data_IF_659679103119
#
_entry.id   IF_659679103119
#
_cell.length_a   1.000
_cell.length_b   1.000
_cell.length_c   1.000
_cell.angle_alpha   90.00
_cell.angle_beta   90.00
_cell.angle_gamma   90.00
#
_symmetry.space_group_name_H-M   'P 1'
#
loop_
_entity.id
_entity.type
_entity.pdbx_description
1 polymer ?
#
# COMPACT_ATOMS: atom_id res chain seq x y z
N UNK A 1 -27.20 -7.52 5.75
CA UNK A 1 -26.85 -6.37 5.35
C UNK A 1 -25.38 -6.53 6.17
N UNK A 2 -25.13 -7.08 7.48
CA UNK A 2 -23.99 -7.17 8.35
C UNK A 2 -23.01 -8.64 7.33
N UNK A 3 -23.15 -9.52 7.30
CA UNK A 3 -22.61 -10.37 6.26
C UNK A 3 -22.49 -10.03 5.02
N UNK A 4 -23.04 -8.82 3.85
CA UNK A 4 -22.68 -8.53 2.91
C UNK A 4 -21.31 -7.42 3.27
N UNK A 5 -21.27 -6.61 4.23
CA UNK A 5 -20.48 -5.89 4.53
C UNK A 5 -19.32 -6.27 5.07
N UNK A 6 -19.10 -7.57 5.84
CA UNK A 6 -18.27 -8.22 5.82
C UNK A 6 -17.39 -9.01 4.61
N UNK A 7 -17.76 -9.41 3.83
CA UNK A 7 -17.78 -10.25 2.15
C UNK A 7 -17.26 -8.72 1.98
N UNK A 8 -17.75 -7.28 1.69
CA UNK A 8 -17.13 -6.60 0.74
C UNK A 8 -15.48 -5.86 1.74
N UNK A 9 -15.63 -6.35 2.92
CA UNK A 9 -14.16 -5.92 3.34
C UNK A 9 -13.29 -6.82 3.22
N UNK A 10 -13.76 -8.51 3.29
CA UNK A 10 -12.82 -9.46 2.92
C UNK A 10 -12.27 -9.33 1.63
N UNK A 11 -13.04 -9.23 0.19
CA UNK A 11 -13.00 -8.51 -0.57
C UNK A 11 -11.62 -7.37 -1.06
N UNK A 12 -12.09 -6.43 -0.66
CA UNK A 12 -11.19 -5.03 -0.52
C UNK A 12 -9.85 -5.53 -0.21
N UNK A 13 -9.81 -6.04 1.50
CA UNK A 13 -8.41 -6.33 2.31
C UNK A 13 -7.85 -7.55 1.03
N UNK A 14 -8.10 -8.50 0.93
CA UNK A 14 -7.84 -9.52 -0.27
C UNK A 14 -7.15 -8.34 -1.77
N UNK A 15 -7.81 -7.47 -2.24
CA UNK A 15 -7.04 -6.79 -3.46
C UNK A 15 -6.07 -6.08 -2.88
N UNK A 16 -6.17 -5.27 -1.74
CA UNK A 16 -5.11 -3.99 -0.98
C UNK A 16 -3.90 -4.97 -1.41
N UNK A 17 -4.09 -6.49 -0.81
CA UNK A 17 -3.18 -7.72 -0.26
C UNK A 17 -2.29 -8.14 -1.34
N UNK A 18 -2.89 -8.29 -2.22
CA UNK A 18 -2.25 -8.34 -3.68
C UNK A 18 -1.99 -7.08 -4.92
N UNK A 19 -2.61 -6.18 -4.58
CA UNK A 19 -1.90 -5.29 -4.90
C UNK A 19 -0.26 -4.85 -4.56
N UNK A 20 -0.53 -5.26 -2.82
CA UNK A 20 1.23 -5.07 -1.94
C UNK A 20 2.04 -6.48 -2.90
N UNK A 21 1.51 -7.26 -2.83
CA UNK A 21 2.22 -8.66 -2.99
C UNK A 21 2.75 -7.93 -4.65
N UNK A 22 1.95 -7.57 -5.71
CA UNK A 22 2.04 -7.16 -6.70
C UNK A 22 3.83 -6.53 -6.91
N UNK A 23 3.70 -5.37 -5.85
CA UNK A 23 4.41 -4.05 -5.82
C UNK A 23 5.70 -4.59 -5.57
N UNK A 24 5.61 -5.65 -4.27
CA UNK A 24 6.87 -6.19 -3.81
C UNK A 24 7.31 -7.32 -4.68
N UNK A 25 6.80 -7.96 -6.12
CA UNK A 25 7.60 -8.69 -6.56
C UNK A 25 8.03 -7.40 -7.65
N UNK A 26 7.22 -6.62 -8.31
CA UNK A 26 8.28 -5.85 -9.19
C UNK A 26 9.47 -5.03 -8.17
N UNK A 27 9.48 -4.71 -7.29
CA UNK A 27 10.75 -4.18 -6.81
C UNK A 27 11.71 -5.48 -6.78
N UNK A 28 11.57 -6.75 -6.62
CA UNK A 28 12.28 -7.93 -6.46
C UNK A 28 13.02 -7.97 -7.50
N UNK A 29 11.72 -7.47 -8.65
CA UNK A 29 12.09 -8.07 -10.02
C UNK A 29 13.35 -6.65 -10.74
N UNK A 30 12.41 -5.69 -10.69
CA UNK A 30 13.31 -4.59 -10.87
C UNK A 30 15.16 -4.50 -10.05
N UNK A 31 15.00 -4.88 -8.95
CA UNK A 31 16.09 -4.83 -8.13
C UNK A 31 17.39 -5.82 -8.88
N UNK A 32 16.99 -7.09 -8.89
CA UNK A 32 17.82 -8.07 -9.65
C UNK A 32 18.07 -7.68 -11.01
N UNK A 33 17.10 -7.04 -12.10
CA UNK A 33 17.50 -6.83 -13.52
C UNK A 33 18.34 -5.27 -13.27
N UNK A 34 18.09 -4.45 -12.21
CA UNK A 34 18.83 -3.34 -12.29
C UNK A 34 20.47 -2.81 -12.89
N UNK A 35 21.09 -4.02 -12.03
CA UNK A 35 22.32 -4.24 -12.48
C UNK A 35 22.44 -4.56 -14.35
N UNK A 36 22.13 -5.00 -14.75
CA UNK A 36 21.98 -5.63 -16.10
C UNK A 36 21.54 -4.15 -16.78
N UNK A 37 20.33 -3.66 -16.91
CA UNK A 37 20.47 -2.53 -16.85
C UNK A 37 21.41 -1.23 -16.84
N UNK A 38 22.16 -0.97 -15.87
CA UNK A 38 23.03 -0.10 -15.90
C UNK A 38 23.93 -0.30 -16.26
N UNK A 39 24.36 -1.82 -16.49
CA UNK A 39 25.44 -2.11 -17.48
C UNK A 39 25.65 -1.84 -18.73
N UNK A 40 24.33 -2.11 -19.01
CA UNK A 40 24.08 -1.70 -20.59
C UNK A 40 23.92 -0.42 -21.35
N UNK A 41 22.69 0.04 -20.48
CA UNK A 41 22.45 1.71 -20.73
C UNK A 41 23.32 2.70 -20.33
N UNK A 42 24.33 2.78 -19.40
CA UNK A 42 24.94 3.33 -18.45
C UNK A 42 23.95 4.30 -17.25
N UNK A 43 22.48 4.26 -17.47
CA UNK A 43 21.73 4.92 -16.53
C UNK A 43 21.86 3.95 -14.95
N UNK A 44 22.02 5.13 -13.73
CA UNK A 44 22.02 4.72 -12.24
C UNK A 44 20.78 4.76 -11.66
N UNK A 45 20.39 3.11 -11.75
CA UNK A 45 19.07 3.29 -11.02
C UNK A 45 19.06 3.19 -9.57
N UNK A 46 18.57 3.92 -8.78
CA UNK A 46 18.62 4.10 -7.55
C UNK A 46 17.19 3.54 -6.47
N UNK A 47 17.23 2.58 -6.33
CA UNK A 47 16.26 1.62 -5.78
C UNK A 47 15.86 2.02 -3.99
N UNK A 48 15.16 2.94 -3.98
CA UNK A 48 14.60 3.37 -2.50
C UNK A 48 13.94 2.46 -1.82
N UNK A 49 13.98 2.13 -0.55
CA UNK A 49 12.99 1.11 0.26
C UNK A 49 11.78 1.48 0.35
N UNK A 50 11.33 2.99 -0.65
CA UNK A 50 10.03 3.58 0.09
C UNK A 50 9.05 2.58 -0.73
N UNK A 51 8.92 2.36 -1.81
CA UNK A 51 8.42 1.73 -2.40
C UNK A 51 7.76 0.39 -1.94
N UNK A 52 9.03 -0.46 -1.57
CA UNK A 52 9.24 -1.71 -0.93
C UNK A 52 8.19 -0.96 0.49
N UNK A 53 8.74 -0.47 1.56
CA UNK A 53 7.51 0.08 2.78
C UNK A 53 6.25 0.10 2.21
N UNK A 54 5.63 0.94 1.64
CA UNK A 54 4.51 0.93 0.84
C UNK A 54 4.03 -0.64 0.69
N UNK A 55 4.34 -0.67 -0.06
CA UNK A 55 4.28 -2.19 -0.60
C UNK A 55 3.64 -3.59 0.55
N UNK A 56 4.96 -3.31 1.06
CA UNK A 56 4.45 -3.96 2.25
C UNK A 56 3.67 -3.98 3.17
N UNK A 57 3.43 -2.26 3.62
CA UNK A 57 2.10 -2.21 4.28
C UNK A 57 0.89 -1.94 3.90
N UNK A 58 0.94 -2.30 2.61
CA UNK A 58 -0.34 -2.76 2.12
C UNK A 58 -0.56 -4.09 2.09
N UNK A 59 0.38 -4.99 1.54
CA UNK A 59 -0.25 -6.45 1.86
C UNK A 59 -0.12 -6.79 3.02
N UNK A 60 0.27 -5.99 4.62
CA UNK A 60 -0.11 -6.33 5.75
C UNK A 60 -1.59 -5.89 6.26
N UNK A 61 -1.75 -4.18 5.49
CA UNK A 61 -2.77 -4.24 5.45
C UNK A 61 -4.09 -4.86 5.35
N UNK A 62 -4.04 -5.25 3.96
CA UNK A 62 -5.06 -6.02 3.58
C UNK A 62 -5.59 -7.16 3.99
N UNK A 63 -4.54 -8.34 4.21
CA UNK A 63 -3.87 -9.49 5.08
C UNK A 63 -4.79 -8.97 6.46
N UNK A 64 -4.40 -8.59 7.14
CA UNK A 64 -5.36 -8.10 8.50
C UNK A 64 -7.22 -7.81 8.33
N UNK A 65 -6.96 -6.85 7.53
CA UNK A 65 -8.67 -6.47 6.97
C UNK A 65 -9.37 -7.72 6.66
N UNK A 66 -8.59 -8.71 5.86
CA UNK A 66 -9.16 -10.12 5.27
C UNK A 66 -9.38 -11.14 6.63
N UNK A 67 -8.59 -11.34 7.36
CA UNK A 67 -8.58 -11.62 8.51
C UNK A 67 -9.87 -11.63 10.05
N UNK A 68 -9.67 -10.21 9.67
CA UNK A 68 -10.77 -9.67 10.69
C UNK A 68 -12.12 -9.93 9.86
N UNK A 69 -12.18 -9.69 8.74
CA UNK A 69 -13.73 -10.25 7.87
C UNK A 69 -14.11 -11.59 8.25
N UNK A 70 -12.71 -12.93 7.96
CA UNK A 70 -13.19 -13.80 8.53
C UNK A 70 -13.37 -13.87 9.84
N UNK A 71 -12.69 -13.74 11.16
CA UNK A 71 -13.12 -13.71 12.40
C UNK A 71 -14.13 -12.59 13.06
N UNK A 72 -14.63 -12.24 12.46
CA UNK A 72 -15.34 -11.17 12.87
C UNK A 72 -16.54 -12.17 13.93
N UNK A 73 -17.11 -13.21 13.39
CA UNK A 73 -18.25 -14.41 13.99
C UNK A 73 -17.90 -15.31 14.83
N UNK A 74 -16.32 -15.19 15.01
CA UNK A 74 -16.04 -16.42 16.06
C UNK A 74 -15.16 -16.06 17.21
N UNK A 75 -14.26 -14.67 16.76
CA UNK A 75 -13.98 -13.55 18.01
C UNK A 75 -14.01 -12.63 18.53
N UNK A 76 -14.15 -12.59 19.59
CA UNK A 76 -14.21 -11.20 20.21
C UNK A 76 -12.61 -9.93 20.27
N UNK A 77 -11.57 -10.79 20.22
CA UNK A 77 -10.28 -10.61 19.10
C UNK A 77 -10.35 -10.26 18.09
N UNK A 78 -11.17 -10.07 17.30
CA UNK A 78 -10.94 -9.43 16.09
C UNK A 78 -10.91 -8.20 15.79
N UNK A 79 -11.45 -7.31 16.71
CA UNK A 79 -11.25 -5.98 16.63
C UNK A 79 -9.47 -5.76 16.39
N UNK A 80 -8.86 -6.35 17.38
CA UNK A 80 -6.93 -6.52 16.89
C UNK A 80 -6.70 -6.47 15.94
N UNK A 81 -7.40 -7.07 14.65
CA UNK A 81 -6.47 -7.95 13.21
C UNK A 81 -7.20 -6.31 12.64
N UNK A 82 -8.30 -5.50 12.79
CA UNK A 82 -8.91 -4.60 12.46
C UNK A 82 -7.70 -3.04 12.52
N UNK A 83 -7.58 -3.13 13.89
CA UNK A 83 -6.29 -2.51 14.57
C UNK A 83 -5.22 -1.68 13.59
N UNK A 84 -4.59 -2.92 13.51
CA UNK A 84 -3.23 -3.32 12.98
C UNK A 84 -3.19 -2.87 11.78
N UNK A 85 -4.56 -3.39 10.94
CA UNK A 85 -4.61 -2.84 9.30
C UNK A 85 -4.83 -1.87 9.61
N UNK A 86 -5.30 -1.08 10.39
CA UNK A 86 -5.16 0.17 10.47
C UNK A 86 -4.25 1.20 10.85
N UNK A 87 -3.24 1.10 11.78
CA UNK A 87 -1.75 1.36 11.78
C UNK A 87 -1.15 0.88 10.82
N UNK A 88 -1.33 0.28 9.63
CA UNK A 88 -0.03 0.07 8.62
C UNK A 88 -0.75 0.93 7.26
N UNK A 89 -2.00 0.91 7.20
CA UNK A 89 -2.80 1.95 6.30
C UNK A 89 -2.48 3.30 6.53
N UNK A 90 -2.61 3.66 8.14
CA UNK A 90 -2.02 5.04 8.35
C UNK A 90 -0.86 5.48 8.07
N UNK A 91 0.22 4.18 8.63
CA UNK A 91 1.80 4.23 8.25
C UNK A 91 2.16 4.69 7.00
N UNK A 92 1.63 3.40 6.37
CA UNK A 92 1.63 3.90 4.64
C UNK A 92 1.44 5.10 4.16
N UNK A 93 0.30 5.39 4.47
CA UNK A 93 -0.74 7.01 4.08
C UNK A 93 0.36 8.46 4.21
N UNK A 94 0.76 7.86 5.80
CA UNK A 94 1.56 8.90 6.61
C UNK A 94 3.30 9.08 5.46
N UNK A 95 3.53 8.00 5.24
CA UNK A 95 5.07 8.20 4.79
C UNK A 95 4.76 8.75 3.01
N UNK A 96 3.71 7.99 2.33
CA UNK A 96 3.79 8.82 1.38
C UNK A 96 3.13 10.07 1.15
N UNK A 97 2.50 10.62 2.10
CA UNK A 97 2.38 12.55 2.60
C UNK A 97 3.99 12.69 2.32
N UNK A 98 4.83 12.30 3.70
CA UNK A 98 6.02 13.06 3.44
C UNK A 98 6.55 12.89 2.64
N UNK A 99 6.66 11.78 1.13
CA UNK A 99 7.52 11.50 0.24
C UNK A 99 6.83 12.71 -0.81
N UNK A 100 5.59 12.88 -0.94
CA UNK A 100 4.56 13.79 -1.44
C UNK A 100 5.32 15.34 -1.22
N UNK A 101 5.52 15.90 -0.14
CA UNK A 101 5.89 16.52 0.19
C UNK A 101 7.48 17.54 0.15
N UNK A 102 8.12 16.51 0.21
CA UNK A 102 9.49 16.67 0.11
C UNK A 102 9.81 16.46 -1.40
N UNK A 103 9.28 15.26 -2.19
CA UNK A 103 10.06 15.06 -3.60
C UNK A 103 8.43 15.43 -4.62
N UNK A 104 7.87 16.02 -4.16
CA UNK A 104 6.42 16.62 -5.28
C UNK A 104 5.57 15.27 -5.76
N UNK A 105 4.57 15.54 -6.43
CA UNK A 105 3.95 14.69 -6.86
C UNK A 105 4.42 13.18 -8.11
N UNK A 106 6.02 13.63 -8.47
CA UNK A 106 6.38 12.55 -9.50
C UNK A 106 7.98 11.62 -8.47
N UNK A 107 7.44 11.40 -7.53
CA UNK A 107 9.09 10.88 -6.01
C UNK A 107 8.74 9.84 -6.55
N UNK A 108 8.33 8.98 -7.43
CA UNK A 108 8.44 7.44 -7.39
C UNK A 108 9.39 7.47 -8.56
N UNK A 109 8.79 8.39 -9.64
CA UNK A 109 9.89 8.71 -11.00
C UNK A 109 11.65 8.92 -10.45
N UNK A 110 11.32 9.89 -10.04
CA UNK A 110 12.34 10.29 -9.56
C UNK A 110 13.37 9.80 -8.57
N UNK A 111 12.85 8.89 -7.96
CA UNK A 111 13.52 7.58 -7.04
C UNK A 111 13.96 6.30 -8.50
N UNK A 112 13.18 6.21 -8.85
CA UNK A 112 13.54 5.08 -10.06
C UNK A 112 14.61 5.31 -10.68
N UNK A 113 14.33 6.70 -11.88
CA UNK A 113 14.90 6.64 -12.89
C UNK A 113 15.85 8.57 -12.53
N UNK A 114 15.86 9.15 -11.29
CA UNK A 114 16.34 10.00 -11.39
C UNK A 114 15.72 11.27 -12.13
N UNK A 115 16.79 11.98 -13.02
CA UNK A 115 16.21 13.08 -13.99
C UNK A 115 15.99 12.91 -14.85
N UNK A 116 16.16 11.55 -15.16
CA UNK A 116 15.36 10.90 -17.16
C UNK A 116 14.54 10.40 -17.30
N UNK A 117 13.46 10.27 -16.05
CA UNK A 117 12.24 9.49 -16.37
C UNK A 117 11.31 10.40 -16.57
N UNK A 118 9.99 9.98 -17.15
CA UNK A 118 8.97 10.48 -17.68
C UNK A 118 8.27 10.95 -16.18
N UNK A 119 8.24 12.43 -16.51
CA UNK A 119 7.39 13.57 -15.42
C UNK A 119 6.24 13.69 -15.08
N UNK A 120 5.27 13.14 -16.49
CA UNK A 120 3.95 13.19 -16.10
C UNK A 120 3.42 11.21 -15.56
N UNK A 121 3.68 10.55 -16.43
CA UNK A 121 3.57 9.38 -16.18
C UNK A 121 3.90 8.74 -14.93
N UNK A 122 5.17 9.37 -14.48
CA UNK A 122 5.50 9.37 -12.41
C UNK A 122 4.76 10.09 -11.91
N UNK A 123 4.21 11.06 -12.01
CA UNK A 123 2.70 12.27 -11.99
C UNK A 123 1.57 10.96 -11.55
N UNK A 124 1.25 10.22 -12.71
CA UNK A 124 0.00 9.30 -12.71
C UNK A 124 -0.09 8.41 -11.87
N UNK A 125 1.52 7.38 -11.88
CA UNK A 125 1.50 6.47 -11.04
C UNK A 125 1.45 6.27 -9.45
N UNK A 126 2.28 7.81 -8.97
CA UNK A 126 2.50 8.41 -7.67
C UNK A 126 0.69 8.88 -7.36
N UNK A 127 0.13 9.83 -8.04
CA UNK A 127 -1.02 9.66 -7.82
C UNK A 127 -2.46 8.41 -7.77
N UNK A 128 -2.10 7.83 -8.73
CA UNK A 128 -2.96 6.47 -8.58
C UNK A 128 -2.89 5.51 -7.30
N UNK A 129 -1.37 5.57 -6.64
CA UNK A 129 -0.89 5.27 -5.29
C UNK A 129 -1.64 5.26 -4.22
N UNK A 130 -1.27 7.02 -4.57
CA UNK A 130 -2.04 7.77 -3.28
C UNK A 130 -3.31 7.68 -3.27
N UNK A 131 -4.35 7.47 -4.47
CA UNK A 131 -5.64 7.24 -4.22
C UNK A 131 -5.73 6.33 -3.71
N UNK A 132 -5.46 4.73 -3.81
CA UNK A 132 -5.22 3.44 -3.43
C UNK A 132 -5.32 3.43 -1.58
N UNK A 133 -3.51 4.38 -1.52
CA UNK A 133 -3.51 4.12 0.16
C UNK A 133 -4.23 4.89 0.63
N UNK A 134 -5.25 6.20 0.62
CA UNK A 134 -6.02 7.05 1.54
C UNK A 134 -7.05 5.95 1.11
N UNK A 135 -7.90 5.22 -0.02
CA UNK A 135 -9.23 4.22 -0.18
C UNK A 135 -8.93 3.12 1.32
N UNK A 136 -7.58 3.46 1.15
CA UNK A 136 -6.86 1.49 1.99
C UNK A 136 -7.29 1.93 3.87
N UNK A 137 -6.76 3.43 3.75
CA UNK A 137 -6.97 4.06 5.13
C UNK A 137 -8.33 4.17 5.44
N UNK A 138 -9.21 4.68 4.54
CA UNK A 138 -10.50 5.44 5.15
C UNK A 138 -11.17 4.17 4.99
N UNK A 139 -11.25 3.48 4.25
CA UNK A 139 -11.68 1.96 4.82
C UNK A 139 -11.35 1.11 6.19
N UNK A 140 -9.87 1.14 6.16
CA UNK A 140 -9.61 0.26 7.32
C UNK A 140 -10.15 1.05 8.69
N UNK A 141 -10.30 2.62 9.13
CA UNK A 141 -10.44 3.39 10.20
C UNK A 141 -11.93 3.29 10.26
N UNK A 142 -12.76 3.57 9.21
CA UNK A 142 -14.25 3.24 8.74
C UNK A 142 -14.67 1.79 9.79
N UNK A 143 -14.30 0.72 9.23
CA UNK A 143 -14.23 -0.37 9.94
C UNK A 143 -14.03 -0.49 11.48
N UNK A 144 -12.40 -0.13 11.76
CA UNK A 144 -12.44 -0.07 13.03
C UNK A 144 -13.02 0.66 14.00
N UNK A 145 -13.76 1.91 13.58
CA UNK A 145 -14.32 3.14 14.38
C UNK A 145 -15.70 2.51 14.67
N UNK A 146 -16.62 1.86 13.48
CA UNK A 146 -17.86 1.27 13.51
C UNK A 146 -17.49 0.02 14.54
N UNK A 147 -16.36 -0.54 14.86
CA UNK A 147 -16.32 -1.76 15.72
C UNK A 147 -16.07 -1.11 17.41
N UNK A 148 -15.18 0.05 17.93
CA UNK A 148 -15.45 0.92 18.72
C UNK A 148 -16.52 1.33 19.57
N UNK A 149 -17.34 1.57 18.79
CA UNK A 149 -18.85 1.92 18.72
C UNK A 149 -20.13 1.28 18.83
N UNK A 150 -19.61 -0.04 18.87
CA UNK A 150 -20.63 -1.68 19.46
C UNK A 150 -20.10 -1.32 20.72
N UNK A 151 -19.67 -0.89 21.74
CA UNK A 151 -19.09 -1.29 22.83
C UNK A 151 -19.48 -0.23 23.42
#
# INVERSE_FOLDING_TARGET
MKNFYLFLTYVFGTIIAFLGLLIITFYFSFSYISPLIESIFSIKINLTYALFYIALSFLLSGFFMGIYSITKSSSEKSKFWIFFSSMFALGSFGFQLYKLAILGPTWIGIEFFGTNGNKLEAMYISGILFLINFLSLVVSFSVFWAETKKE
#
